data_IF_706538176796
#
_entry.id   IF_706538176796
#
_cell.length_a   1.000
_cell.length_b   1.000
_cell.length_c   1.000
_cell.angle_alpha   90.00
_cell.angle_beta   90.00
_cell.angle_gamma   90.00
#
_symmetry.space_group_name_H-M   'P 1'
#
loop_
_entity.id
_entity.type
_entity.pdbx_description
1 polymer ?
#
# COMPACT_ATOMS: atom_id res chain seq x y z
N UNK A 1 -51.03 13.89 32.55
CA UNK A 1 -50.08 12.95 32.68
C UNK A 1 -49.68 13.30 31.41
N UNK A 2 -48.40 13.48 31.26
CA UNK A 2 -47.02 13.94 30.73
C UNK A 2 -46.41 12.60 30.16
N UNK A 3 -46.51 12.35 29.25
CA UNK A 3 -45.89 10.72 28.46
C UNK A 3 -44.40 10.84 28.16
N UNK A 4 -43.13 11.34 28.28
CA UNK A 4 -41.89 11.49 27.75
C UNK A 4 -41.20 9.69 27.34
N UNK A 5 -41.40 10.10 25.98
CA UNK A 5 -41.16 8.85 25.57
C UNK A 5 -39.57 8.53 25.24
N UNK A 6 -38.90 8.40 26.22
CA UNK A 6 -37.19 7.89 26.02
C UNK A 6 -36.80 7.18 25.12
N UNK A 7 -36.72 7.57 23.72
CA UNK A 7 -35.99 6.60 22.53
C UNK A 7 -34.32 6.25 22.89
N UNK A 8 -34.53 5.06 22.88
CA UNK A 8 -33.16 5.00 23.10
C UNK A 8 -32.26 5.21 21.61
N UNK A 9 -31.25 6.24 21.43
CA UNK A 9 -30.28 6.11 20.14
C UNK A 9 -29.11 5.05 20.70
N UNK A 10 -29.31 3.65 20.50
CA UNK A 10 -28.09 2.85 20.76
C UNK A 10 -27.19 3.10 19.31
N UNK A 11 -26.07 3.87 19.80
CA UNK A 11 -25.09 4.18 18.52
C UNK A 11 -24.53 3.04 19.05
N UNK A 12 -24.86 2.31 17.85
CA UNK A 12 -23.79 1.15 17.77
C UNK A 12 -22.19 1.14 16.70
N UNK A 13 -21.43 1.86 17.78
CA UNK A 13 -19.75 1.85 16.98
C UNK A 13 -19.76 0.88 15.91
N UNK A 14 -19.76 1.04 14.99
CA UNK A 14 -19.14 0.27 13.81
C UNK A 14 -17.83 0.68 13.64
N UNK A 15 -17.18 -0.08 14.48
CA UNK A 15 -15.61 0.14 14.96
C UNK A 15 -15.26 -1.40 15.24
N UNK A 16 -15.84 -2.38 14.25
CA UNK A 16 -15.00 -3.52 14.49
C UNK A 16 -13.68 -2.97 13.08
N UNK A 17 -12.86 -2.19 13.80
CA UNK A 17 -11.45 -2.22 13.29
C UNK A 17 -11.46 -3.86 13.62
N UNK A 18 -10.89 -5.08 12.22
CA UNK A 18 -10.55 -5.85 12.70
C UNK A 18 -8.84 -5.67 13.34
N UNK A 19 -8.70 -5.89 14.25
CA UNK A 19 -7.46 -6.14 14.94
C UNK A 19 -7.10 -7.10 14.61
N UNK A 20 -7.07 -7.53 13.72
CA UNK A 20 -6.31 -8.87 12.67
C UNK A 20 -5.52 -8.57 11.65
N UNK A 21 -4.54 -8.69 12.05
CA UNK A 21 -3.09 -8.64 10.95
C UNK A 21 -3.81 -9.93 9.68
N UNK A 22 -4.73 -9.61 9.21
CA UNK A 22 -5.23 -10.59 7.92
C UNK A 22 -4.94 -10.00 6.50
N UNK A 23 -3.29 -10.44 6.45
CA UNK A 23 -2.41 -9.84 5.49
C UNK A 23 -3.06 -11.55 4.79
N UNK A 24 -3.24 -11.47 3.15
CA UNK A 24 -3.67 -12.87 2.18
C UNK A 24 -2.24 -13.52 2.44
N UNK A 25 -2.33 -14.59 2.73
CA UNK A 25 -1.08 -15.72 2.01
C UNK A 25 -0.27 -15.47 1.25
N UNK A 26 0.81 -15.48 1.45
CA UNK A 26 2.40 -15.21 0.46
C UNK A 26 1.58 -16.22 -0.72
N UNK A 27 1.81 -15.71 -1.70
CA UNK A 27 1.21 -16.54 -2.93
C UNK A 27 2.81 -17.61 -3.54
N UNK A 28 3.81 -17.48 -2.63
CA UNK A 28 4.97 -18.20 -3.23
C UNK A 28 5.79 -18.65 -1.91
N UNK A 29 6.77 -19.45 -1.93
CA UNK A 29 7.91 -19.12 -0.87
C UNK A 29 9.17 -18.68 -1.73
N UNK A 30 9.18 -18.14 -2.27
CA UNK A 30 10.71 -17.59 -3.00
C UNK A 30 10.24 -16.20 -4.18
N UNK A 31 10.57 -15.23 -4.55
CA UNK A 31 10.35 -14.44 -5.68
C UNK A 31 11.03 -14.83 -6.61
N UNK A 32 10.44 -14.60 -8.06
CA UNK A 32 11.28 -15.26 -9.46
C UNK A 32 12.53 -14.80 -9.15
N UNK A 33 12.34 -12.96 -9.64
CA UNK A 33 13.87 -12.42 -10.12
C UNK A 33 13.92 -11.34 -9.11
N UNK A 34 13.42 -11.43 -8.18
CA UNK A 34 13.75 -10.01 -6.89
C UNK A 34 14.44 -10.70 -6.12
N UNK A 35 15.80 -9.86 -5.94
CA UNK A 35 16.83 -10.38 -5.10
C UNK A 35 16.06 -10.92 -3.83
N UNK A 36 16.48 -12.05 -3.34
CA UNK A 36 15.94 -13.07 -2.08
C UNK A 36 16.69 -11.94 -0.89
N UNK A 37 17.58 -11.69 -0.22
CA UNK A 37 18.05 -11.28 0.17
C UNK A 37 17.93 -9.86 0.58
N UNK A 38 17.10 -8.73 -0.24
CA UNK A 38 16.40 -7.80 -0.44
C UNK A 38 15.33 -7.57 -0.10
N UNK A 39 13.98 -8.82 -0.19
CA UNK A 39 13.21 -8.90 -0.37
C UNK A 39 11.95 -8.30 1.49
N UNK A 40 12.98 -8.83 2.63
CA UNK A 40 11.85 -8.62 3.76
C UNK A 40 12.35 -7.27 3.86
N UNK A 41 13.72 -6.69 3.52
CA UNK A 41 14.17 -5.44 3.62
C UNK A 41 13.06 -3.98 2.45
N UNK A 42 12.43 -4.46 1.64
CA UNK A 42 11.59 -4.10 0.73
C UNK A 42 10.65 -4.12 1.28
N UNK A 43 9.47 -4.80 1.45
CA UNK A 43 8.76 -5.41 2.27
C UNK A 43 8.20 -4.33 3.57
N UNK A 44 9.71 -4.19 4.24
CA UNK A 44 9.39 -3.97 5.66
C UNK A 44 9.51 -2.20 5.19
N UNK A 45 10.04 -1.27 4.46
CA UNK A 45 10.24 -0.15 4.28
C UNK A 45 9.49 0.10 3.55
N UNK A 46 8.16 -0.60 2.92
CA UNK A 46 6.95 -0.67 1.95
C UNK A 46 5.89 -0.24 3.45
N UNK A 47 5.75 -1.52 4.16
CA UNK A 47 4.92 -1.43 5.20
C UNK A 47 5.09 -0.49 6.39
N UNK A 48 6.91 0.41 6.35
CA UNK A 48 6.87 1.43 7.36
C UNK A 48 6.66 2.61 6.59
N UNK A 49 6.27 2.74 5.84
CA UNK A 49 5.99 4.08 4.71
C UNK A 49 4.20 4.04 5.14
N UNK A 50 3.80 3.17 4.45
CA UNK A 50 2.29 2.50 5.03
C UNK A 50 1.56 3.11 6.47
N UNK A 51 2.34 3.00 7.53
CA UNK A 51 2.49 3.42 8.83
C UNK A 51 2.33 4.56 9.01
N UNK A 52 3.70 5.32 8.47
CA UNK A 52 3.56 6.53 8.72
C UNK A 52 2.74 7.39 8.16
N UNK A 53 1.59 7.15 6.80
CA UNK A 53 0.94 7.61 6.40
C UNK A 53 -0.97 6.93 7.63
N UNK A 54 -0.86 6.60 7.82
CA UNK A 54 -1.94 5.98 9.01
C UNK A 54 -1.59 6.79 10.16
N UNK A 55 -0.61 7.35 10.45
CA UNK A 55 -0.35 8.14 11.81
C UNK A 55 -0.32 9.42 11.74
N UNK A 56 -0.20 10.02 10.38
CA UNK A 56 -0.08 10.89 9.64
C UNK A 56 0.51 11.85 9.77
N UNK A 57 1.92 10.96 9.73
CA UNK A 57 3.19 11.24 10.24
C UNK A 57 4.18 11.20 8.52
N UNK A 58 4.02 10.76 7.36
CA UNK A 58 4.17 11.02 6.16
C UNK A 58 4.01 12.41 5.47
N UNK A 59 5.33 12.80 5.71
CA UNK A 59 5.31 14.14 4.37
C UNK A 59 4.86 14.32 3.08
N UNK A 60 4.36 15.22 3.34
CA UNK A 60 3.70 15.44 1.49
C UNK A 60 4.84 15.76 0.86
N UNK A 61 5.56 15.25 0.28
CA UNK A 61 6.83 15.75 -1.01
C UNK A 61 7.85 16.02 -0.13
N UNK A 62 8.74 16.26 -0.93
CA UNK A 62 10.22 16.53 -0.74
C UNK A 62 10.42 18.34 0.76
N UNK A 63 9.53 19.03 -0.05
CA UNK A 63 9.59 20.60 0.82
C UNK A 63 8.97 19.79 2.39
N UNK A 64 7.98 19.58 2.34
CA UNK A 64 6.98 18.60 3.36
C UNK A 64 6.41 19.93 3.71
N UNK A 65 5.37 21.03 2.87
CA UNK A 65 3.88 21.39 3.13
C UNK A 65 3.13 20.48 4.65
N UNK A 66 3.40 20.29 5.65
CA UNK A 66 2.79 18.91 6.17
C UNK A 66 3.28 18.08 5.88
N UNK A 67 2.11 17.24 6.68
CA UNK A 67 1.99 15.66 6.48
C UNK A 67 0.80 15.50 6.02
N UNK A 68 0.75 13.95 5.44
CA UNK A 68 -0.31 13.82 4.39
C UNK A 68 -1.50 13.58 5.51
N UNK A 69 -2.67 13.77 5.55
CA UNK A 69 -4.08 13.36 6.45
C UNK A 69 -3.44 11.36 7.06
N UNK A 70 -4.37 11.80 8.06
CA UNK A 70 -3.98 10.05 8.66
C UNK A 70 -4.77 9.00 7.69
N UNK A 71 -4.43 8.29 7.80
CA UNK A 71 -5.17 7.04 6.70
C UNK A 71 -5.93 6.32 7.37
N UNK A 72 -7.43 5.54 6.61
CA UNK A 72 -8.14 4.79 7.50
C UNK A 72 -8.02 3.54 6.59
N UNK A 73 -7.96 2.34 7.03
CA UNK A 73 -8.61 1.09 6.27
C UNK A 73 -7.28 0.47 5.56
N UNK A 74 -5.92 1.09 6.04
CA UNK A 74 -4.44 0.51 5.40
C UNK A 74 -3.78 -0.61 6.07
N UNK A 75 -3.81 -1.45 5.38
CA UNK A 75 -3.41 -2.77 5.70
C UNK A 75 -1.75 -3.04 5.60
N UNK A 76 -1.12 -3.78 6.16
CA UNK A 76 0.16 -4.15 5.77
C UNK A 76 0.26 -5.40 4.55
N UNK A 77 0.91 -4.91 3.81
CA UNK A 77 1.76 -5.84 2.11
C UNK A 77 2.17 -6.94 2.82
N UNK A 78 1.72 -7.62 1.82
CA UNK A 78 3.12 -9.07 1.86
C UNK A 78 3.63 -8.92 0.43
N UNK A 79 4.68 -10.28 -0.20
CA UNK A 79 4.94 -10.09 -1.33
C UNK A 79 3.90 -11.32 -1.81
N UNK A 80 4.19 -10.48 -3.30
CA UNK A 80 3.13 -11.38 -4.39
C UNK A 80 4.11 -11.84 -5.70
N UNK A 81 4.45 -13.23 -6.01
CA UNK A 81 5.06 -13.33 -7.33
C UNK A 81 3.94 -13.35 -8.33
N UNK A 82 2.75 -13.59 -8.09
CA UNK A 82 2.43 -13.19 -9.26
C UNK A 82 2.07 -11.60 -9.62
N UNK A 83 2.08 -10.51 -8.79
CA UNK A 83 2.52 -9.40 -8.81
C UNK A 83 3.69 -9.02 -9.82
N UNK A 84 4.91 -9.76 -8.71
CA UNK A 84 5.83 -9.79 -10.00
C UNK A 84 6.06 -9.97 -11.04
N UNK A 85 5.26 -11.74 -11.37
CA UNK A 85 5.21 -12.02 -13.10
C UNK A 85 4.84 -10.95 -13.61
N UNK A 86 3.90 -10.08 -13.58
CA UNK A 86 3.14 -8.75 -14.15
C UNK A 86 3.97 -7.78 -14.50
N UNK A 87 4.90 -7.65 -12.90
CA UNK A 87 5.39 -6.12 -13.07
C UNK A 87 6.75 -6.85 -14.17
N UNK A 88 7.52 -8.08 -14.03
CA UNK A 88 8.42 -8.07 -14.90
C UNK A 88 7.88 -8.47 -16.64
N UNK A 89 6.25 -8.73 -16.66
CA UNK A 89 6.33 -8.83 -18.14
C UNK A 89 6.21 -6.99 -18.93
N UNK A 90 5.37 -6.22 -17.93
CA UNK A 90 5.46 -5.08 -17.85
C UNK A 90 6.69 -4.34 -18.17
N UNK A 91 7.53 -4.62 -17.94
CA UNK A 91 9.10 -4.17 -18.01
C UNK A 91 9.91 -4.39 -19.60
N UNK A 92 9.15 -6.06 -20.04
CA UNK A 92 9.57 -6.36 -20.90
C UNK A 92 10.80 -7.10 -20.61
N UNK A 93 11.71 -7.38 -19.47
CA UNK A 93 13.12 -7.64 -19.13
C UNK A 93 13.73 -6.79 -19.71
N UNK A 94 13.41 -5.73 -20.12
CA UNK A 94 14.75 -4.73 -21.05
C UNK A 94 14.96 -3.52 -19.92
N UNK A 95 15.66 -4.25 -18.62
CA UNK A 95 16.24 -2.86 -17.76
C UNK A 95 17.79 -3.44 -17.97
N UNK A 96 18.54 -3.67 -19.35
CA UNK A 96 19.99 -3.62 -19.17
C UNK A 96 20.44 -2.46 -18.14
N UNK A 97 20.80 -2.47 -16.84
CA UNK A 97 21.66 -1.47 -16.32
C UNK A 97 21.18 -0.24 -15.80
N UNK A 98 20.33 0.29 -16.66
CA UNK A 98 19.78 1.46 -15.91
C UNK A 98 17.67 1.55 -15.96
N UNK A 99 17.64 2.13 -15.34
CA UNK A 99 16.06 2.01 -15.29
C UNK A 99 15.34 2.90 -16.57
N UNK A 100 14.29 2.64 -17.02
CA UNK A 100 13.85 3.47 -18.19
C UNK A 100 13.56 4.79 -17.43
N UNK A 101 14.12 5.44 -19.00
CA UNK A 101 13.61 7.13 -18.65
C UNK A 101 12.26 7.32 -19.31
N UNK A 102 11.14 6.41 -19.34
CA UNK A 102 9.70 6.73 -20.12
C UNK A 102 9.28 5.70 -19.18
N UNK A 103 7.77 6.21 -19.00
CA UNK A 103 6.99 6.00 -18.21
C UNK A 103 6.60 4.15 -19.03
N UNK A 104 6.55 3.26 -18.44
CA UNK A 104 5.97 2.03 -19.26
C UNK A 104 4.24 2.42 -19.51
N UNK A 105 4.10 1.96 -20.44
CA UNK A 105 2.23 1.84 -20.76
C UNK A 105 1.72 0.89 -20.05
N UNK A 106 0.64 2.04 -19.06
CA UNK A 106 -0.06 1.70 -18.10
C UNK A 106 -1.43 1.11 -18.62
N UNK A 107 -1.36 -0.34 -18.09
CA UNK A 107 -2.46 -1.48 -18.39
C UNK A 107 -3.88 -1.11 -18.37
N UNK A 108 -4.84 -1.18 -19.45
CA UNK A 108 -6.22 -0.58 -19.02
C UNK A 108 -6.60 -0.67 -17.99
N UNK A 109 -7.20 0.12 -17.18
CA UNK A 109 -8.13 -0.41 -15.95
C UNK A 109 -6.95 -0.46 -14.95
N UNK A 110 -5.89 0.35 -15.15
CA UNK A 110 -4.93 0.25 -13.60
C UNK A 110 -4.13 1.76 -13.23
N UNK A 111 -3.43 1.88 -12.52
CA UNK A 111 -3.17 3.34 -12.24
C UNK A 111 -1.58 3.18 -12.68
N UNK A 112 -1.11 4.05 -13.45
CA UNK A 112 0.62 4.00 -13.62
C UNK A 112 1.24 4.59 -12.08
N UNK A 113 2.42 4.66 -11.94
CA UNK A 113 3.35 4.85 -11.07
C UNK A 113 4.39 5.07 -11.77
N UNK A 114 4.37 6.52 -11.87
CA UNK A 114 5.81 6.62 -12.59
C UNK A 114 5.85 8.27 -11.84
N UNK A 115 7.45 8.15 -11.45
CA UNK A 115 7.51 9.34 -10.48
C UNK A 115 9.44 9.27 -10.81
N UNK A 116 9.52 10.92 -11.98
CA UNK A 116 11.06 11.19 -11.67
C UNK A 116 11.53 11.98 -10.64
N UNK A 117 12.59 11.40 -10.47
CA UNK A 117 13.77 12.53 -10.11
C UNK A 117 14.09 13.20 -10.96
N UNK A 118 13.88 15.03 -10.74
CA UNK A 118 14.56 16.19 -10.93
C UNK A 118 15.68 16.20 -10.11
#
# INVERSE_FOLDING_TARGET
MFYVHLLPLAVLSLSTAHKGRMSPPADCNQPERFPKDNLDAFVSELNRRRKLMVEGNQQNGPQGNGNLPKGENVREMEWSCNLEKKAIAALNLTCPTECPTQSPNVPDGTTGFFYWYA
#
